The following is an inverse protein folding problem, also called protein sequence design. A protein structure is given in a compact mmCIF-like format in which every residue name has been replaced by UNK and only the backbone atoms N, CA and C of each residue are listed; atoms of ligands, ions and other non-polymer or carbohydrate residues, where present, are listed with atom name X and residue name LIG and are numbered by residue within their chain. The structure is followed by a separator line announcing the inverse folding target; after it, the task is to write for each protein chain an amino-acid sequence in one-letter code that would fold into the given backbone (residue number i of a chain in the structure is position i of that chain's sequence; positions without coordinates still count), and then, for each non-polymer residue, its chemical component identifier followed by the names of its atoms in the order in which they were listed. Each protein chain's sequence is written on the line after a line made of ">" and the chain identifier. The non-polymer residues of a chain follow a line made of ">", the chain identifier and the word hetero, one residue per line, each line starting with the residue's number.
data_IF_379549262442
#
_entry.id   IF_379549262442
#
_cell.length_a   1.000
_cell.length_b   1.000
_cell.length_c   1.000
_cell.angle_alpha   90.00
_cell.angle_beta   90.00
_cell.angle_gamma   90.00
#
_symmetry.space_group_name_H-M   'P 1'
#
loop_
_entity.id
_entity.type
_entity.pdbx_description
1 polymer ?
#
# COMPACT_ATOMS: atom_id res chain seq x y z
N UNK A 1 -20.96 0.55 -19.87
CA UNK A 1 -20.41 -1.09 -19.45
C UNK A 1 -19.98 -0.71 -17.79
N UNK A 2 -20.82 -1.63 -16.97
CA UNK A 2 -20.21 -1.68 -15.70
C UNK A 2 -19.58 -2.90 -15.52
N UNK A 3 -18.44 -3.24 -14.87
CA UNK A 3 -17.18 -4.18 -14.41
C UNK A 3 -18.12 -4.51 -12.98
N UNK A 4 -18.70 -6.02 -13.18
CA UNK A 4 -19.32 -6.29 -11.78
C UNK A 4 -18.15 -7.69 -11.13
N UNK A 5 -17.37 -7.94 -11.58
CA UNK A 5 -16.46 -8.83 -11.58
C UNK A 5 -14.87 -8.66 -11.88
N UNK A 6 -13.20 -8.73 -10.75
CA UNK A 6 -12.71 -8.42 -11.04
C UNK A 6 -11.49 -8.92 -10.19
N UNK A 7 -10.37 -9.58 -11.19
CA UNK A 7 -9.25 -9.95 -10.43
C UNK A 7 -8.45 -9.26 -10.81
N UNK A 8 -7.33 -8.84 -9.45
CA UNK A 8 -6.41 -7.94 -9.67
C UNK A 8 -5.63 -8.83 -9.23
N UNK A 9 -4.22 -8.78 -9.59
CA UNK A 9 -2.92 -8.94 -9.58
C UNK A 9 -2.10 -8.00 -8.91
N UNK A 10 -1.10 -8.48 -7.98
CA UNK A 10 -0.31 -7.71 -7.26
C UNK A 10 0.84 -7.60 -6.96
N UNK A 11 2.25 -7.63 -6.78
CA UNK A 11 3.28 -7.92 -6.18
C UNK A 11 3.88 -7.64 -5.23
N UNK A 12 2.90 -6.49 -4.38
CA UNK A 12 2.85 -5.91 -3.45
C UNK A 12 2.69 -6.50 -1.97
N UNK A 13 3.51 -7.24 -1.41
CA UNK A 13 2.91 -8.25 -0.58
C UNK A 13 2.20 -7.59 0.91
N UNK A 14 2.93 -6.37 1.59
CA UNK A 14 1.71 -4.90 2.34
C UNK A 14 0.71 -4.86 1.90
N UNK A 15 0.39 -4.99 0.42
CA UNK A 15 -0.90 -4.25 0.20
C UNK A 15 -2.24 -5.75 0.13
N UNK A 16 -1.45 -6.71 -0.05
CA UNK A 16 -1.83 -7.92 -0.24
C UNK A 16 -2.46 -8.07 1.30
N UNK A 17 -1.66 -8.33 2.03
CA UNK A 17 -1.76 -8.83 3.40
C UNK A 17 -2.76 -7.61 4.69
N UNK A 18 -2.97 -6.65 4.26
CA UNK A 18 -3.67 -5.57 4.52
C UNK A 18 -5.10 -5.44 4.23
N UNK A 19 -5.39 -5.88 3.38
CA UNK A 19 -6.39 -5.97 2.40
C UNK A 19 -7.03 -6.97 2.92
N UNK A 20 -6.34 -7.94 2.82
CA UNK A 20 -6.81 -9.21 3.62
C UNK A 20 -6.90 -9.59 4.93
N UNK A 21 -6.67 -8.07 5.33
CA UNK A 21 -7.23 -7.83 7.09
C UNK A 21 -6.12 -8.85 7.70
N UNK A 22 -4.63 -9.28 7.61
CA UNK A 22 -4.15 -10.50 7.98
C UNK A 22 -3.10 -9.42 8.72
N UNK A 23 -3.03 -8.04 8.38
CA UNK A 23 -1.81 -6.72 8.67
C UNK A 23 -2.41 -5.64 9.01
N UNK A 24 -1.96 -5.05 10.06
CA UNK A 24 -2.53 -3.78 9.98
C UNK A 24 -1.87 -2.77 10.41
N UNK A 25 -1.91 -1.28 9.78
CA UNK A 25 -1.46 -0.11 9.74
C UNK A 25 -1.64 0.86 10.94
N UNK A 26 -0.54 0.81 11.13
CA UNK A 26 -0.56 2.41 12.07
C UNK A 26 -0.27 3.96 11.27
N UNK A 27 0.45 3.70 10.56
CA UNK A 27 0.89 5.01 9.35
C UNK A 27 -0.83 5.57 8.50
N UNK A 28 -1.16 7.00 8.89
CA UNK A 28 -2.59 7.66 8.90
C UNK A 28 -2.51 7.52 7.84
N UNK A 29 -1.40 8.10 6.61
CA UNK A 29 -1.54 8.39 5.38
C UNK A 29 -1.78 6.92 4.44
N UNK A 30 -1.28 5.50 5.53
CA UNK A 30 -1.52 4.38 4.70
C UNK A 30 -3.56 3.82 4.64
N UNK A 31 -3.52 4.40 6.30
CA UNK A 31 -4.77 3.94 6.37
C UNK A 31 -5.96 4.86 5.74
N UNK A 32 -5.66 6.02 5.11
CA UNK A 32 -6.54 6.53 4.11
C UNK A 32 -6.56 6.04 3.09
N UNK A 33 -5.94 5.44 2.50
CA UNK A 33 -5.54 4.21 1.44
C UNK A 33 -6.61 2.97 1.66
N UNK A 34 -6.63 2.43 2.73
CA UNK A 34 -7.56 1.58 2.95
C UNK A 34 -8.73 1.88 2.61
N UNK A 35 -9.25 2.99 3.38
CA UNK A 35 -10.52 3.05 3.50
C UNK A 35 -11.26 3.49 2.06
N UNK A 36 -10.41 4.06 1.38
CA UNK A 36 -10.63 3.38 -0.34
C UNK A 36 -10.40 2.87 -1.15
N UNK A 37 -9.96 2.16 -0.46
CA UNK A 37 -9.59 0.56 -1.05
C UNK A 37 -11.10 0.07 -0.93
N UNK A 38 -11.52 -0.54 0.25
CA UNK A 38 -12.81 -1.08 0.89
C UNK A 38 -14.14 -0.69 0.11
N UNK A 39 -14.21 0.66 -0.19
CA UNK A 39 -15.31 1.64 -0.68
C UNK A 39 -15.05 1.39 -2.39
N UNK A 40 -13.79 1.01 -2.88
CA UNK A 40 -13.88 0.89 -4.07
C UNK A 40 -14.31 -0.81 -4.06
N UNK A 41 -13.50 -1.59 -3.61
CA UNK A 41 -14.17 -2.88 -3.33
C UNK A 41 -15.80 -3.25 -3.70
N UNK A 42 -16.27 -2.62 -2.25
CA UNK A 42 -18.04 -2.67 -2.62
C UNK A 42 -18.48 -2.43 -3.51
N UNK A 43 -17.55 -1.81 -4.51
CA UNK A 43 -18.43 -2.23 -5.67
C UNK A 43 -18.75 -3.02 -6.74
N UNK A 44 -17.65 -3.85 -6.26
CA UNK A 44 -17.67 -5.02 -7.59
C UNK A 44 -18.38 -5.93 -6.33
N UNK A 45 -19.19 -7.44 -7.47
CA UNK A 45 -19.59 -8.52 -6.96
C UNK A 45 -18.86 -9.07 -6.46
N UNK A 46 -17.64 -9.51 -7.32
CA UNK A 46 -16.97 -10.50 -7.09
C UNK A 46 -15.25 -9.70 -7.14
N UNK A 47 -14.55 -9.67 -6.15
CA UNK A 47 -13.16 -9.11 -6.00
C UNK A 47 -12.27 -10.06 -5.52
N UNK A 48 -11.49 -10.96 -6.31
CA UNK A 48 -10.06 -11.55 -6.24
C UNK A 48 -9.02 -10.72 -6.31
N UNK A 49 -8.02 -11.02 -5.19
CA UNK A 49 -7.11 -10.43 -5.36
C UNK A 49 -5.33 -11.46 -4.94
N UNK A 50 -5.31 -11.86 -5.92
CA UNK A 50 -4.04 -12.58 -6.22
C UNK A 50 -2.30 -11.77 -6.28
N UNK A 51 -1.38 -12.40 -5.34
CA UNK A 51 -0.25 -12.24 -5.47
C UNK A 51 0.72 -12.95 -6.75
N UNK A 52 1.14 -12.25 -7.14
CA UNK A 52 2.37 -12.93 -8.70
C UNK A 52 3.50 -12.19 -7.89
N UNK A 53 4.90 -12.52 -8.71
CA UNK A 53 6.06 -12.40 -8.72
C UNK A 53 6.46 -11.02 -9.57
N UNK A 54 6.64 -9.90 -8.93
CA UNK A 54 7.34 -9.05 -9.74
C UNK A 54 7.95 -8.92 -11.14
N UNK A 55 8.38 -9.93 -11.45
CA UNK A 55 8.78 -10.19 -12.95
C UNK A 55 7.80 -10.33 -13.50
N UNK A 56 6.37 -10.74 -12.84
CA UNK A 56 4.95 -10.95 -13.43
C UNK A 56 4.11 -10.16 -14.09
N UNK A 57 4.64 -8.81 -13.35
CA UNK A 57 3.82 -7.55 -13.08
C UNK A 57 4.67 -6.28 -13.83
N UNK A 58 6.16 -6.44 -14.62
CA UNK A 58 6.68 -5.89 -15.48
C UNK A 58 5.82 -5.05 -16.42
N UNK A 59 4.23 -5.07 -16.81
CA UNK A 59 3.70 -4.51 -17.06
C UNK A 59 3.38 -3.20 -16.62
N UNK A 60 2.78 -3.40 -14.94
CA UNK A 60 2.33 -2.37 -13.85
C UNK A 60 3.23 -1.80 -13.68
N UNK A 61 5.00 -2.18 -13.37
CA UNK A 61 6.11 -1.90 -12.94
C UNK A 61 6.80 -0.56 -14.17
N UNK A 62 6.94 -0.92 -15.38
CA UNK A 62 6.72 -0.05 -16.38
C UNK A 62 5.83 1.26 -16.51
N UNK A 63 4.76 0.92 -16.08
CA UNK A 63 3.94 1.97 -15.95
C UNK A 63 4.01 2.92 -14.63
N UNK A 64 4.39 2.48 -13.71
CA UNK A 64 4.64 3.03 -12.35
C UNK A 64 6.04 3.96 -12.67
N UNK A 65 7.19 3.25 -13.19
CA UNK A 65 8.78 3.93 -13.38
C UNK A 65 8.15 5.20 -14.24
N UNK A 66 7.34 5.06 -15.71
CA UNK A 66 7.27 5.36 -16.55
C UNK A 66 6.49 7.18 -15.95
N UNK A 67 5.74 6.82 -14.96
CA UNK A 67 4.86 7.93 -14.03
C UNK A 67 5.61 8.55 -13.12
N UNK A 68 6.68 7.94 -12.62
CA UNK A 68 7.06 8.58 -11.80
C UNK A 68 8.54 9.69 -12.61
N UNK A 69 8.75 9.30 -13.34
CA UNK A 69 9.21 10.04 -14.82
C UNK A 69 8.83 11.71 -15.01
N UNK A 70 7.42 11.44 -14.97
CA UNK A 70 6.66 12.89 -15.38
C UNK A 70 6.85 13.88 -14.37
N UNK A 71 7.47 14.99 -14.98
CA UNK A 71 7.76 16.06 -14.26
C UNK A 71 6.54 16.94 -13.87
N UNK A 72 5.39 17.05 -12.78
CA UNK A 72 4.37 17.96 -12.49
C UNK A 72 4.75 19.56 -12.99
N UNK A 73 3.68 19.75 -13.54
CA UNK A 73 4.62 21.54 -14.13
C UNK A 73 3.47 22.18 -13.13
N UNK A 74 3.00 21.80 -12.28
CA UNK A 74 2.28 22.63 -11.19
C UNK A 74 2.73 22.57 -9.45
N UNK A 75 4.11 22.34 -9.23
CA UNK A 75 4.38 23.06 -8.15
C UNK A 75 4.23 21.80 -7.35
N UNK A 76 2.99 21.33 -7.35
CA UNK A 76 2.72 19.80 -6.45
C UNK A 76 4.13 18.82 -6.35
N UNK A 77 5.07 19.43 -5.65
CA UNK A 77 6.23 18.39 -4.85
C UNK A 77 5.36 17.26 -4.32
N UNK A 78 5.27 15.97 -4.58
CA UNK A 78 4.94 15.22 -4.13
C UNK A 78 6.17 14.42 -3.43
N UNK A 79 5.83 15.04 -1.85
CA UNK A 79 6.92 14.87 -0.82
C UNK A 79 6.94 13.17 -0.74
N UNK A 80 8.75 13.02 -1.05
CA UNK A 80 8.84 11.79 -1.23
C UNK A 80 8.77 10.98 0.30
N UNK A 81 8.48 9.81 -0.23
CA UNK A 81 8.07 8.66 1.56
C UNK A 81 9.54 8.77 1.85
N UNK A 82 9.98 9.24 3.09
CA UNK A 82 11.42 9.22 3.81
C UNK A 82 11.13 7.91 4.33
N UNK A 83 11.86 7.11 3.42
CA UNK A 83 12.03 5.79 4.40
C UNK A 83 13.52 5.81 5.13
N UNK A 84 13.39 5.59 5.92
CA UNK A 84 14.85 5.86 7.08
C UNK A 84 15.04 3.87 6.84
N UNK A 85 16.49 3.87 5.89
CA UNK A 85 17.15 2.37 6.53
C UNK A 85 17.80 2.12 7.87
N UNK A 86 16.93 1.19 8.63
CA UNK A 86 17.53 0.97 9.23
C UNK A 86 19.12 -0.06 9.58
N UNK A 87 19.78 -0.22 10.39
CA UNK A 87 20.59 -1.22 10.34
C UNK A 87 20.22 -2.35 10.87
N UNK A 88 19.28 -2.00 11.35
CA UNK A 88 18.72 -3.28 12.72
C UNK A 88 17.63 -3.65 11.84
N UNK A 89 17.45 -5.05 12.23
CA UNK A 89 16.09 -5.74 11.20
C UNK A 89 14.84 -5.33 12.08
N UNK A 90 13.53 -5.40 11.53
CA UNK A 90 12.53 -4.65 11.88
C UNK A 90 11.71 -5.69 12.96
N UNK A 91 12.03 -6.69 13.01
CA UNK A 91 11.70 -7.90 14.44
C UNK A 91 12.63 -7.36 15.57
N UNK A 92 13.15 -6.26 15.52
CA UNK A 92 14.42 -6.47 16.85
C UNK A 92 13.98 -4.72 17.51
N UNK A 93 12.93 -4.08 16.78
CA UNK A 93 12.22 -3.00 17.34
C UNK A 93 11.76 -3.33 18.38
N UNK A 94 11.64 -3.15 19.86
CA UNK A 94 11.24 -3.01 20.33
C UNK A 94 10.26 -1.73 20.42
N UNK A 95 8.90 -2.04 20.65
CA UNK A 95 8.11 -1.19 20.72
C UNK A 95 7.92 -0.38 22.31
N UNK A 96 8.84 0.62 22.28
CA UNK A 96 8.24 1.47 23.50
C UNK A 96 6.92 1.73 23.47
N UNK A 97 6.09 1.18 24.11
CA UNK A 97 5.01 1.55 24.48
C UNK A 97 5.21 2.38 25.93
N UNK A 98 5.18 3.76 25.18
CA UNK A 98 5.31 5.39 26.43
C UNK A 98 4.12 4.89 27.20
N UNK A 99 4.27 4.08 28.46
CA UNK A 99 3.31 4.18 29.51
C UNK A 99 3.12 5.35 30.43
N UNK A 100 2.72 6.15 29.68
CA UNK A 100 2.06 7.23 30.81
C UNK A 100 0.59 6.89 31.65
N UNK A 101 1.30 5.96 32.26
CA UNK A 101 0.57 5.72 33.46
C UNK A 101 0.76 6.70 34.45
N UNK A 102 -0.29 7.70 34.92
CA UNK A 102 0.22 8.33 35.96
C UNK A 102 -0.78 8.29 36.87
N UNK A 103 -0.59 8.09 38.08
CA UNK A 103 -1.73 7.86 39.05
C UNK A 103 -2.41 8.50 39.30
#
# INVERSE_FOLDING_TARGET
>A
MEIKDLIAFSDFDLLVHQTLKQWVTQDSKIMMYHCNLFSLASKFRILELRRIPRTCNDFADTLATLSSMIQHPDGLVIEPIHIQLQDRPAHSLVMEMDSDVRP
#
